data_IF_730529671364
#
_entry.id   IF_730529671364
#
_cell.length_a   1.000
_cell.length_b   1.000
_cell.length_c   1.000
_cell.angle_alpha   90.00
_cell.angle_beta   90.00
_cell.angle_gamma   90.00
#
_symmetry.space_group_name_H-M   'P 1'
#
loop_
_entity.id
_entity.type
_entity.pdbx_description
1 polymer ?
#
# COMPACT_ATOMS: atom_id res chain seq x y z
N UNK A 1 -53.19 -19.70 -19.34
CA UNK A 1 -52.21 -18.90 -19.31
C UNK A 1 -50.78 -19.54 -20.08
N UNK A 2 -50.81 -18.56 -21.48
CA UNK A 2 -50.04 -19.33 -22.60
C UNK A 2 -50.36 -18.03 -23.62
N UNK A 3 -49.43 -17.50 -24.77
CA UNK A 3 -48.14 -17.69 -24.99
C UNK A 3 -48.09 -16.43 -25.72
N UNK A 4 -46.54 -16.42 -25.86
CA UNK A 4 -45.74 -15.44 -26.38
C UNK A 4 -46.14 -15.01 -27.99
N UNK A 5 -46.58 -13.86 -28.69
CA UNK A 5 -46.32 -13.30 -30.03
C UNK A 5 -44.84 -13.09 -30.42
N UNK A 6 -44.53 -14.05 -31.80
CA UNK A 6 -43.80 -13.66 -32.65
C UNK A 6 -44.85 -13.25 -33.98
N UNK A 7 -43.53 -11.87 -34.58
CA UNK A 7 -44.29 -11.41 -35.82
C UNK A 7 -42.67 -10.82 -36.34
N UNK A 8 -42.70 -11.71 -37.19
CA UNK A 8 -41.65 -11.91 -38.71
C UNK A 8 -42.94 -11.06 -40.28
N UNK A 9 -41.84 -10.53 -40.77
CA UNK A 9 -42.14 -9.64 -42.54
C UNK A 9 -41.00 -8.80 -42.59
N UNK A 10 -40.15 -9.20 -43.43
CA UNK A 10 -39.72 -9.54 -45.16
C UNK A 10 -39.70 -7.46 -45.49
N UNK A 11 -39.25 -7.45 -46.20
CA UNK A 11 -38.46 -7.60 -47.08
C UNK A 11 -37.33 -6.45 -48.00
N UNK A 12 -36.46 -6.28 -49.06
CA UNK A 12 -36.12 -6.44 -50.39
C UNK A 12 -35.24 -5.67 -50.37
N UNK A 13 -33.68 -6.22 -50.62
CA UNK A 13 -32.87 -6.65 -51.81
C UNK A 13 -32.80 -5.68 -53.31
N UNK A 14 -31.52 -5.21 -53.21
CA UNK A 14 -31.02 -5.05 -54.53
C UNK A 14 -29.46 -4.99 -54.99
N UNK A 15 -28.90 -5.59 -56.02
CA UNK A 15 -27.65 -6.57 -56.09
C UNK A 15 -26.49 -5.60 -56.18
N UNK A 16 -25.81 -5.62 -56.61
CA UNK A 16 -24.55 -5.79 -57.97
C UNK A 16 -23.36 -4.74 -57.48
N UNK A 17 -21.70 -5.35 -57.83
CA UNK A 17 -21.42 -6.54 -58.47
C UNK A 17 -19.55 -6.30 -58.62
N UNK A 18 -19.05 -7.27 -58.40
CA UNK A 18 -17.61 -8.04 -57.81
C UNK A 18 -16.91 -7.74 -59.16
N UNK A 19 -15.56 -7.07 -59.08
CA UNK A 19 -14.44 -7.35 -60.19
C UNK A 19 -13.27 -7.38 -58.70
N UNK A 20 -12.47 -8.21 -58.81
CA UNK A 20 -10.81 -8.61 -58.40
C UNK A 20 -10.01 -8.31 -59.89
N UNK A 21 -8.65 -7.51 -58.73
CA UNK A 21 -7.16 -7.73 -59.37
C UNK A 21 -7.07 -6.67 -58.71
N UNK A 22 -5.45 -6.91 -57.78
CA UNK A 22 -4.15 -7.71 -58.22
C UNK A 22 -3.30 -7.69 -57.27
N UNK A 23 -2.23 -8.60 -56.64
CA UNK A 23 -1.22 -8.67 -55.84
C UNK A 23 -0.03 -7.47 -56.83
N UNK A 24 1.15 -7.02 -56.08
CA UNK A 24 2.20 -6.60 -56.57
C UNK A 24 3.28 -5.37 -56.17
N UNK A 25 4.44 -6.21 -55.09
CA UNK A 25 5.03 -5.09 -54.18
C UNK A 25 6.81 -5.32 -55.21
N UNK A 26 7.34 -4.54 -55.20
CA UNK A 26 8.70 -4.21 -55.15
C UNK A 26 9.26 -2.52 -54.92
N UNK A 27 10.26 -2.85 -54.31
CA UNK A 27 11.25 -2.16 -53.55
C UNK A 27 12.80 -1.31 -54.33
N UNK A 28 13.04 -0.28 -54.39
CA UNK A 28 14.34 0.04 -54.00
C UNK A 28 14.65 1.78 -53.75
N UNK A 29 15.78 2.31 -53.27
CA UNK A 29 16.78 3.18 -53.16
C UNK A 29 16.21 4.36 -54.02
N UNK A 30 16.80 5.68 -53.85
CA UNK A 30 17.64 6.01 -52.59
C UNK A 30 18.00 7.46 -52.75
N UNK A 31 18.76 7.46 -51.18
CA UNK A 31 19.13 8.37 -50.93
C UNK A 31 18.35 10.41 -50.41
N UNK A 32 18.64 11.12 -48.85
CA UNK A 32 19.97 10.90 -48.31
C UNK A 32 19.40 11.94 -47.37
N UNK A 33 19.56 11.49 -45.64
CA UNK A 33 20.33 12.17 -44.47
C UNK A 33 19.91 11.61 -43.29
N UNK A 34 20.61 11.39 -42.57
CA UNK A 34 20.72 10.67 -41.11
C UNK A 34 20.55 12.44 -40.09
N UNK A 35 19.62 12.26 -39.66
CA UNK A 35 19.99 12.35 -38.15
C UNK A 35 19.57 11.54 -37.10
N UNK A 36 20.69 11.10 -36.41
CA UNK A 36 20.38 10.32 -35.37
C UNK A 36 19.84 11.19 -34.31
N UNK A 37 18.36 11.57 -33.33
CA UNK A 37 17.81 12.31 -32.21
C UNK A 37 17.78 10.40 -31.36
N UNK A 38 19.28 9.91 -30.72
CA UNK A 38 18.67 9.05 -29.69
C UNK A 38 18.10 9.47 -29.01
N UNK A 39 17.10 8.31 -28.44
CA UNK A 39 16.29 8.32 -27.27
C UNK A 39 16.19 8.64 -26.33
N UNK A 40 15.91 9.94 -25.87
CA UNK A 40 15.44 10.31 -24.42
C UNK A 40 14.36 9.15 -23.71
N UNK A 41 15.36 7.93 -23.18
CA UNK A 41 14.12 7.05 -22.39
C UNK A 41 14.04 8.85 -21.01
N UNK A 42 12.62 9.20 -21.27
CA UNK A 42 12.32 10.05 -19.89
C UNK A 42 11.97 8.83 -19.30
N UNK A 43 12.92 8.60 -18.02
CA UNK A 43 12.54 8.08 -16.78
C UNK A 43 11.49 8.60 -16.04
N UNK A 44 9.85 8.60 -16.61
CA UNK A 44 8.91 9.14 -15.87
C UNK A 44 9.37 9.20 -14.35
N UNK A 45 9.39 10.08 -14.10
CA UNK A 45 9.26 10.77 -12.53
C UNK A 45 7.77 10.08 -12.00
N UNK A 46 7.39 9.25 -11.66
CA UNK A 46 5.95 9.02 -11.44
C UNK A 46 5.63 9.53 -9.84
N UNK A 47 5.56 11.10 -9.96
CA UNK A 47 5.37 11.90 -9.13
C UNK A 47 3.55 11.69 -8.46
N UNK A 48 3.06 11.39 -7.43
CA UNK A 48 1.77 11.70 -7.15
C UNK A 48 1.30 12.80 -7.87
N UNK A 49 0.02 12.67 -8.73
CA UNK A 49 -0.92 14.39 -8.74
C UNK A 49 -1.59 14.61 -8.23
N UNK A 50 -1.88 15.72 -7.71
CA UNK A 50 -2.64 16.25 -6.92
C UNK A 50 -4.03 17.15 -7.54
N UNK A 51 -5.11 17.16 -7.37
CA UNK A 51 -5.42 16.83 -5.22
C UNK A 51 -5.17 14.74 -5.55
N UNK A 52 -4.95 13.88 -4.48
CA UNK A 52 -5.14 12.84 -4.14
C UNK A 52 -5.59 12.26 -3.10
N UNK A 53 -6.44 11.38 -3.68
CA UNK A 53 -8.06 10.86 -3.24
C UNK A 53 -7.43 9.31 -2.55
N UNK A 54 -7.77 9.16 -1.24
CA UNK A 54 -7.21 8.09 -0.49
C UNK A 54 -8.20 7.49 0.32
N UNK A 55 -8.78 6.52 -0.06
CA UNK A 55 -9.41 5.62 0.52
C UNK A 55 -8.45 4.89 2.04
N UNK A 56 -8.50 5.18 3.18
CA UNK A 56 -7.94 4.54 4.05
C UNK A 56 -8.94 3.36 5.04
N UNK A 57 -8.01 2.68 5.70
CA UNK A 57 -8.55 1.94 6.30
C UNK A 57 -9.49 1.35 7.30
N UNK A 58 -9.86 2.91 7.99
CA UNK A 58 -11.15 3.31 8.64
C UNK A 58 -12.49 3.34 7.87
N UNK A 59 -12.18 3.47 6.48
CA UNK A 59 -13.05 3.15 5.07
C UNK A 59 -13.91 4.74 4.74
N UNK A 60 -12.41 4.97 5.06
CA UNK A 60 -12.72 7.03 4.82
C UNK A 60 -12.09 7.54 3.74
N UNK A 61 -12.82 8.51 2.88
CA UNK A 61 -11.99 8.81 1.84
C UNK A 61 -11.59 10.40 2.12
N UNK A 62 -9.67 10.30 2.35
CA UNK A 62 -9.54 11.88 2.01
C UNK A 62 -9.03 11.82 0.62
N UNK A 63 -8.64 13.63 1.27
CA UNK A 63 -8.58 14.31 0.15
C UNK A 63 -7.56 15.48 0.33
N UNK A 64 -6.27 14.78 -0.15
CA UNK A 64 -5.51 15.94 -0.24
C UNK A 64 -4.93 16.89 -1.08
N UNK A 65 -5.11 18.04 -1.36
CA UNK A 65 -5.07 19.02 -2.21
C UNK A 65 -3.98 19.70 -2.73
N UNK A 66 -2.72 18.68 -1.90
CA UNK A 66 -1.36 19.62 -2.15
C UNK A 66 -0.79 18.34 -1.59
N UNK A 67 0.98 17.84 -2.04
CA UNK A 67 1.73 17.03 -1.43
C UNK A 67 2.01 17.69 0.04
N UNK A 68 1.64 16.61 1.16
CA UNK A 68 2.13 17.45 2.25
C UNK A 68 3.57 17.60 2.81
N UNK A 69 3.76 18.66 3.63
CA UNK A 69 4.82 19.01 3.66
C UNK A 69 5.08 18.50 5.45
N UNK A 70 4.37 18.86 6.03
CA UNK A 70 4.82 18.74 7.58
C UNK A 70 3.95 17.48 8.15
N UNK A 71 4.24 16.44 7.81
CA UNK A 71 3.76 14.89 8.61
C UNK A 71 3.91 14.69 9.77
N UNK A 72 3.12 14.19 10.22
CA UNK A 72 2.80 13.42 11.69
C UNK A 72 2.70 11.99 11.93
N UNK A 73 3.64 11.02 11.60
CA UNK A 73 3.48 9.36 11.62
C UNK A 73 3.58 9.15 12.95
N UNK A 74 2.11 8.39 13.42
CA UNK A 74 2.24 7.99 15.67
C UNK A 74 2.74 6.62 15.21
N UNK A 75 3.79 6.66 16.77
CA UNK A 75 3.98 5.09 16.47
C UNK A 75 4.67 4.36 15.36
N UNK A 76 4.25 2.88 15.17
CA UNK A 76 5.01 2.42 14.02
C UNK A 76 5.45 2.56 12.86
N UNK A 77 4.39 3.33 12.78
CA UNK A 77 3.96 3.86 10.90
C UNK A 77 5.15 4.90 10.55
N UNK A 78 5.67 5.48 11.44
CA UNK A 78 6.94 6.22 11.42
C UNK A 78 7.79 5.80 11.16
N UNK A 79 8.31 4.15 10.94
CA UNK A 79 9.63 3.89 10.67
C UNK A 79 8.53 3.31 9.20
N UNK A 80 7.38 2.83 8.73
CA UNK A 80 7.12 2.59 7.28
C UNK A 80 7.37 3.87 6.76
N UNK A 81 6.97 5.18 7.23
CA UNK A 81 7.02 6.46 6.39
C UNK A 81 8.74 6.62 6.26
N UNK A 82 9.43 6.42 6.97
CA UNK A 82 10.80 6.55 6.51
C UNK A 82 11.56 5.96 5.67
N UNK A 83 11.10 4.48 5.91
CA UNK A 83 11.40 3.34 4.50
C UNK A 83 10.68 3.60 3.41
N UNK A 84 9.79 3.91 3.29
CA UNK A 84 9.10 4.34 1.89
C UNK A 84 9.62 5.90 1.44
N UNK A 85 10.61 6.72 2.21
CA UNK A 85 11.43 7.71 2.19
C UNK A 85 10.68 9.07 2.22
N UNK A 86 9.52 9.23 3.16
CA UNK A 86 8.96 10.65 3.58
C UNK A 86 9.73 10.71 5.20
N UNK A 87 9.46 11.64 6.00
CA UNK A 87 9.99 12.11 7.16
C UNK A 87 8.63 12.57 7.82
N UNK A 88 9.06 12.34 8.91
CA UNK A 88 8.19 12.81 10.04
C UNK A 88 8.58 14.76 10.88
N UNK A 89 7.45 15.39 11.29
CA UNK A 89 8.23 16.73 11.89
C UNK A 89 8.27 16.26 13.33
N UNK A 90 7.04 15.10 13.93
CA UNK A 90 7.51 14.70 15.21
C UNK A 90 7.53 13.35 15.46
N UNK A 91 7.74 13.16 16.47
CA UNK A 91 7.90 11.40 17.31
C UNK A 91 6.71 11.26 18.62
N UNK A 92 6.28 9.96 18.16
CA UNK A 92 5.98 9.63 19.46
C UNK A 92 7.47 8.98 20.67
N UNK A 93 7.55 9.20 22.01
CA UNK A 93 8.21 8.78 22.43
C UNK A 93 8.49 7.10 22.18
N UNK A 94 9.97 6.77 22.18
CA UNK A 94 10.77 5.34 22.07
C UNK A 94 10.37 4.57 22.74
N UNK A 95 10.44 3.28 22.66
CA UNK A 95 10.44 2.31 23.85
C UNK A 95 11.84 1.33 23.28
N UNK A 96 12.01 0.60 23.94
CA UNK A 96 13.13 -0.43 23.44
C UNK A 96 12.79 -1.52 22.55
N UNK A 97 11.21 -1.53 22.80
CA UNK A 97 10.51 -2.47 21.70
C UNK A 97 10.33 -2.16 20.66
N UNK A 98 10.25 -0.55 20.11
CA UNK A 98 9.71 -0.02 18.65
C UNK A 98 11.29 1.56 18.94
N UNK A 99 12.07 0.37 18.12
CA UNK A 99 13.24 1.53 17.82
C UNK A 99 13.14 2.55 16.93
N UNK A 100 13.28 4.26 17.02
CA UNK A 100 13.11 5.02 15.79
C UNK A 100 13.87 5.18 14.47
N UNK A 101 13.82 5.37 13.64
CA UNK A 101 14.44 5.89 13.13
C UNK A 101 15.46 6.40 12.85
N UNK A 102 17.08 6.10 12.35
CA UNK A 102 18.12 7.33 12.65
C UNK A 102 17.82 8.84 12.46
N UNK A 103 18.55 9.66 12.74
CA UNK A 103 18.03 11.40 12.78
C UNK A 103 16.99 11.29 13.34
N UNK A 104 15.86 11.19 14.08
CA UNK A 104 15.35 11.41 14.61
C UNK A 104 14.70 11.71 15.91
N UNK A 105 15.87 11.72 16.86
CA UNK A 105 16.25 11.68 18.30
C UNK A 105 15.75 13.00 18.85
N UNK A 106 15.79 14.24 17.73
CA UNK A 106 15.81 15.90 18.03
C UNK A 106 14.60 16.63 17.88
N UNK A 107 13.69 15.18 17.21
CA UNK A 107 12.34 15.57 16.55
C UNK A 107 11.63 15.98 18.02
N UNK A 108 10.68 16.74 17.85
CA UNK A 108 9.38 16.77 19.26
C UNK A 108 8.91 16.07 19.35
N UNK A 109 8.55 15.25 20.60
CA UNK A 109 8.02 14.35 21.07
C UNK A 109 6.41 15.16 21.20
N UNK A 110 5.25 13.83 20.29
CA UNK A 110 4.02 14.15 20.91
C UNK A 110 3.22 13.18 21.92
N UNK A 111 4.50 12.47 22.75
CA UNK A 111 3.98 11.62 24.09
C UNK A 111 3.80 10.12 23.45
N UNK A 112 3.40 9.30 24.02
CA UNK A 112 3.44 7.36 24.01
C UNK A 112 2.21 7.42 22.83
N UNK A 113 3.04 6.44 22.27
CA UNK A 113 2.18 5.80 21.03
C UNK A 113 0.68 5.94 21.20
N UNK A 114 0.55 5.30 22.91
CA UNK A 114 -1.09 4.80 22.90
C UNK A 114 -1.76 5.73 23.88
N UNK A 115 -1.34 6.70 23.92
CA UNK A 115 -1.53 8.43 24.51
C UNK A 115 -0.60 9.89 24.16
N UNK A 116 -1.53 10.59 23.00
CA UNK A 116 -0.72 10.89 21.88
C UNK A 116 -1.13 12.25 23.13
N UNK A 117 -0.24 13.36 23.05
CA UNK A 117 -0.62 14.98 23.91
C UNK A 117 -1.34 16.05 22.25
N UNK A 118 -2.38 15.87 21.85
CA UNK A 118 -3.12 16.01 21.15
C UNK A 118 -2.99 18.05 21.07
N UNK A 119 -2.98 18.39 22.27
CA UNK A 119 -2.72 20.05 22.17
C UNK A 119 -1.04 20.59 21.45
N UNK A 120 -0.24 19.36 21.85
CA UNK A 120 1.20 19.82 21.00
C UNK A 120 1.19 19.23 19.87
N UNK A 121 0.74 18.33 19.60
CA UNK A 121 0.07 17.45 17.95
C UNK A 121 -0.72 19.11 17.34
N UNK A 122 -1.09 19.24 17.73
CA UNK A 122 -2.38 20.87 16.90
C UNK A 122 -1.07 21.96 17.41
N UNK A 123 -0.42 22.34 17.92
CA UNK A 123 0.74 23.00 18.06
C UNK A 123 1.62 23.15 16.77
N UNK A 124 2.00 21.83 16.26
CA UNK A 124 2.87 21.91 14.92
C UNK A 124 2.53 22.04 13.80
N UNK A 125 0.92 22.28 14.28
CA UNK A 125 0.52 22.96 12.27
C UNK A 125 0.46 21.68 11.57
N UNK A 126 0.59 20.17 11.38
CA UNK A 126 1.05 19.13 10.54
C UNK A 126 0.01 19.67 9.69
N UNK A 127 0.09 19.05 8.25
CA UNK A 127 -0.72 19.25 7.16
C UNK A 127 -1.24 17.66 6.89
N UNK A 128 -0.54 16.34 7.78
CA UNK A 128 -1.11 15.51 7.38
C UNK A 128 -0.86 14.74 8.89
N UNK A 129 -1.46 13.86 9.55
CA UNK A 129 -1.38 13.04 10.34
C UNK A 129 -1.56 11.44 9.72
N UNK A 130 -0.91 10.52 10.18
CA UNK A 130 -0.86 8.99 9.70
C UNK A 130 -0.76 8.33 10.71
N UNK A 131 -1.81 8.06 11.25
CA UNK A 131 -2.72 7.43 12.49
C UNK A 131 -2.79 5.65 11.87
N UNK A 132 -3.52 4.60 13.31
CA UNK A 132 -3.18 3.44 13.23
C UNK A 132 -5.07 2.73 13.50
N UNK A 133 -5.41 1.86 12.41
CA UNK A 133 -6.62 1.72 13.37
C UNK A 133 -6.34 0.50 14.38
N UNK A 134 -7.36 0.98 15.41
CA UNK A 134 -7.36 0.12 17.16
C UNK A 134 -6.82 0.97 17.34
N UNK A 135 -5.69 2.17 17.42
CA UNK A 135 -4.83 2.58 18.79
C UNK A 135 -5.09 4.08 18.77
N UNK A 136 -5.10 4.84 17.69
CA UNK A 136 -5.36 5.87 17.23
C UNK A 136 -6.85 6.72 16.94
N UNK A 137 -7.72 5.90 16.75
CA UNK A 137 -9.25 6.21 16.62
C UNK A 137 -9.88 7.43 17.22
N UNK A 138 -9.67 6.98 18.92
CA UNK A 138 -10.21 8.25 19.40
C UNK A 138 -9.12 9.82 18.89
N UNK A 139 -8.35 9.84 18.30
CA UNK A 139 -8.02 11.24 18.21
C UNK A 139 -8.64 11.80 16.50
N UNK A 140 -8.87 10.83 15.69
CA UNK A 140 -9.51 10.98 14.35
C UNK A 140 -10.61 12.11 14.12
N UNK A 141 -11.61 12.13 14.74
CA UNK A 141 -12.45 13.52 15.21
C UNK A 141 -11.61 14.67 15.50
N UNK A 142 -10.89 14.63 16.23
CA UNK A 142 -9.92 15.75 17.14
C UNK A 142 -9.81 16.41 15.93
N UNK A 143 -8.68 15.63 15.08
CA UNK A 143 -7.92 16.06 14.24
C UNK A 143 -8.29 16.63 13.11
N UNK A 144 -9.86 16.01 12.89
CA UNK A 144 -10.43 16.68 11.72
C UNK A 144 -11.37 17.98 11.94
N UNK A 145 -11.53 18.44 13.03
CA UNK A 145 -12.58 19.54 14.00
C UNK A 145 -11.49 20.73 13.69
N UNK A 146 -10.18 20.28 14.01
CA UNK A 146 -8.85 21.04 13.83
C UNK A 146 -8.62 21.68 12.15
N UNK A 147 -9.61 20.65 11.32
CA UNK A 147 -9.12 20.60 10.04
C UNK A 147 -7.51 20.17 9.48
N UNK A 148 -7.29 19.49 10.64
CA UNK A 148 -5.92 18.48 9.92
C UNK A 148 -6.36 17.18 9.22
N UNK A 149 -5.70 16.81 8.03
CA UNK A 149 -6.39 15.62 7.69
C UNK A 149 -5.73 14.54 7.87
N UNK A 150 -6.06 13.22 8.14
CA UNK A 150 -5.37 12.11 8.64
C UNK A 150 -6.06 10.99 8.22
N UNK A 151 -4.61 10.22 7.93
CA UNK A 151 -5.12 8.99 6.97
C UNK A 151 -5.15 8.02 8.40
N UNK A 152 -6.24 6.89 8.29
CA UNK A 152 -5.94 5.89 9.37
C UNK A 152 -5.48 4.77 8.52
N UNK A 153 -4.48 4.11 8.75
CA UNK A 153 -3.88 2.45 8.29
C UNK A 153 -3.79 1.82 9.47
N UNK A 154 -3.66 0.15 8.54
CA UNK A 154 -3.83 -1.09 9.25
C UNK A 154 -2.19 -1.78 7.92
N UNK A 155 -1.73 -2.44 8.74
CA UNK A 155 -0.25 -3.20 8.47
C UNK A 155 -0.69 -4.47 8.93
N UNK A 156 -1.72 -5.67 9.16
CA UNK A 156 -1.80 -6.75 9.71
C UNK A 156 -1.10 -8.29 8.67
N UNK A 157 -1.15 -7.76 7.04
CA UNK A 157 -0.66 -8.81 6.67
C UNK A 157 0.71 -8.42 5.81
N UNK A 158 1.40 -9.09 4.97
CA UNK A 158 2.38 -8.57 4.00
C UNK A 158 1.95 -8.34 2.89
N UNK A 159 0.50 -8.28 2.04
CA UNK A 159 0.34 -7.45 1.13
C UNK A 159 -0.38 -6.08 1.87
N UNK A 160 -1.16 -5.70 3.04
CA UNK A 160 -1.35 -5.03 3.55
C UNK A 160 0.47 -4.07 3.92
N UNK A 161 1.18 -4.50 4.21
CA UNK A 161 2.23 -4.11 4.27
C UNK A 161 3.02 -3.33 2.47
N UNK A 162 2.52 -4.02 1.92
CA UNK A 162 2.82 -3.63 0.40
C UNK A 162 2.12 -2.34 -0.14
N UNK A 163 1.15 -2.85 0.22
CA UNK A 163 0.02 -1.74 -0.34
C UNK A 163 0.20 -0.33 0.57
N UNK A 164 0.50 -0.13 1.63
CA UNK A 164 0.84 0.74 2.32
C UNK A 164 2.44 1.40 2.02
N UNK A 165 2.91 0.38 1.73
CA UNK A 165 4.12 0.92 1.27
C UNK A 165 4.29 1.91 0.05
N UNK A 166 3.38 0.98 -1.22
CA UNK A 166 3.15 2.08 -2.03
C UNK A 166 2.23 3.31 -1.39
N UNK A 167 1.22 3.38 -1.09
CA UNK A 167 0.78 4.27 -0.77
C UNK A 167 1.56 5.41 -0.15
N UNK A 168 2.68 5.12 0.55
CA UNK A 168 2.80 5.99 1.30
C UNK A 168 4.20 6.14 0.25
N UNK A 169 4.82 5.46 -0.27
CA UNK A 169 5.60 6.18 -1.48
C UNK A 169 5.19 7.42 -2.74
N UNK A 170 3.84 7.11 -2.65
CA UNK A 170 2.99 8.27 -3.79
C UNK A 170 3.16 9.17 -3.12
N UNK A 171 2.40 8.79 -1.93
CA UNK A 171 2.43 10.07 -0.73
C UNK A 171 3.59 11.02 -0.97
N UNK A 172 4.71 10.30 -1.02
CA UNK A 172 5.99 11.28 -0.74
C UNK A 172 7.02 11.41 -1.49
N UNK A 173 6.32 10.53 -2.94
CA UNK A 173 6.87 11.39 -4.31
C UNK A 173 8.35 10.19 -4.24
N UNK A 174 8.24 8.91 -3.92
CA UNK A 174 9.20 8.35 -3.88
C UNK A 174 8.95 6.69 -4.15
N UNK A 175 8.08 6.85 -5.38
CA UNK A 175 7.35 5.39 -5.53
C UNK A 175 8.60 4.48 -6.28
N UNK A 176 9.54 4.92 -6.56
CA UNK A 176 10.66 4.58 -7.22
C UNK A 176 11.73 3.34 -5.96
N UNK A 177 11.74 4.14 -5.36
CA UNK A 177 12.42 3.81 -3.78
C UNK A 177 11.67 2.27 -3.13
N UNK A 178 10.43 2.73 -3.34
CA UNK A 178 9.47 1.53 -2.69
C UNK A 178 9.39 0.70 -3.64
N UNK A 179 8.98 0.73 -5.06
CA UNK A 179 9.14 -0.08 -6.16
C UNK A 179 10.27 -1.36 -5.71
N UNK A 180 11.60 -0.98 -5.45
CA UNK A 180 12.82 -1.41 -5.41
C UNK A 180 12.53 -2.19 -3.76
N UNK A 181 12.55 -1.33 -2.50
CA UNK A 181 12.11 -1.92 -1.31
C UNK A 181 11.18 -3.56 -1.31
N UNK A 182 10.17 -2.79 -2.04
CA UNK A 182 9.04 -4.25 -2.67
C UNK A 182 9.71 -5.15 -3.57
N UNK A 183 10.28 -5.10 -4.51
CA UNK A 183 10.78 -5.69 -5.19
C UNK A 183 12.13 -6.62 -4.14
N UNK A 184 12.90 -5.88 -3.21
CA UNK A 184 14.04 -6.64 -3.12
C UNK A 184 13.19 -7.46 -1.33
N UNK A 185 11.75 -7.30 -0.80
CA UNK A 185 11.46 -8.02 -0.12
C UNK A 185 10.62 -9.34 -0.49
N UNK A 186 9.92 -8.95 -1.32
CA UNK A 186 9.49 -10.06 -2.60
C UNK A 186 11.22 -11.09 -2.83
N UNK A 187 11.70 -10.69 -3.34
CA UNK A 187 13.16 -11.55 -3.64
C UNK A 187 13.62 -12.27 -2.50
N UNK A 188 13.61 -11.79 -1.38
CA UNK A 188 14.09 -12.00 -0.16
C UNK A 188 12.77 -13.55 0.59
N UNK A 189 11.77 -12.94 0.43
CA UNK A 189 10.83 -14.07 0.49
C UNK A 189 11.01 -15.18 -0.67
N UNK A 190 10.81 -15.06 -1.76
CA UNK A 190 11.14 -15.90 -2.55
C UNK A 190 12.73 -16.73 -2.48
N UNK A 191 13.83 -16.19 -2.13
CA UNK A 191 14.59 -16.83 -1.73
C UNK A 191 14.63 -17.83 -0.70
N UNK A 192 13.99 -17.38 0.48
CA UNK A 192 13.69 -18.63 1.40
C UNK A 192 12.88 -19.77 1.05
N UNK A 193 11.26 -19.36 0.73
CA UNK A 193 11.01 -20.19 0.16
C UNK A 193 11.11 -21.25 -1.17
N UNK A 194 12.46 -21.25 -2.05
CA UNK A 194 13.10 -21.96 -2.62
C UNK A 194 13.69 -23.02 -2.05
N UNK A 195 14.42 -22.69 -0.81
CA UNK A 195 15.23 -23.56 0.34
C UNK A 195 14.27 -24.49 0.98
N UNK A 196 12.80 -24.30 1.30
CA UNK A 196 12.39 -24.92 2.08
C UNK A 196 12.03 -26.53 1.05
N UNK A 197 11.55 -27.47 2.37
CA UNK A 197 11.50 -28.82 2.22
C UNK A 197 9.97 -28.95 1.49
N UNK A 198 10.14 -30.16 0.11
CA UNK A 198 8.57 -30.16 -0.43
C UNK A 198 7.34 -30.19 0.28
N UNK A 199 8.08 -30.94 1.64
CA UNK A 199 7.07 -30.77 2.76
C UNK A 199 6.66 -29.99 3.98
N UNK A 200 5.66 -29.49 3.74
CA UNK A 200 5.02 -28.05 4.81
C UNK A 200 5.19 -28.37 6.04
N UNK A 201 6.72 -27.56 6.50
CA UNK A 201 7.05 -27.51 8.25
C UNK A 201 5.59 -27.58 9.18
N UNK A 202 5.26 -27.96 9.66
CA UNK A 202 4.34 -27.35 10.79
C UNK A 202 5.17 -26.25 12.26
N UNK A 203 4.15 -25.06 12.32
CA UNK A 203 4.53 -24.54 13.03
C UNK A 203 3.55 -23.78 14.18
N UNK A 204 3.63 -23.40 15.37
CA UNK A 204 3.16 -22.83 16.38
C UNK A 204 3.69 -21.62 16.97
N UNK A 205 2.73 -20.32 16.63
CA UNK A 205 3.32 -19.45 17.07
C UNK A 205 2.82 -18.64 18.22
N UNK A 206 4.03 -18.49 18.95
CA UNK A 206 3.33 -18.00 20.98
C UNK A 206 4.00 -16.76 20.62
N UNK A 207 3.26 -15.88 21.22
CA UNK A 207 3.52 -14.09 21.75
C UNK A 207 3.23 -14.27 23.71
N UNK A 208 4.30 -14.34 23.58
CA UNK A 208 4.53 -14.26 25.36
C UNK A 208 4.63 -12.77 25.99
N UNK A 209 4.12 -12.46 26.84
CA UNK A 209 4.74 -11.26 27.64
C UNK A 209 5.04 -11.97 29.11
N UNK A 210 5.11 -11.05 30.18
CA UNK A 210 5.23 -11.44 31.66
C UNK A 210 3.64 -11.64 32.28
N UNK A 211 2.53 -11.13 31.39
CA UNK A 211 1.15 -11.43 32.05
C UNK A 211 0.77 -12.49 31.60
N UNK A 212 0.56 -12.97 30.41
CA UNK A 212 0.07 -13.53 29.31
C UNK A 212 0.48 -14.58 27.88
N UNK A 213 -0.04 -15.21 28.11
CA UNK A 213 0.56 -16.48 26.63
C UNK A 213 -0.52 -16.53 25.85
N UNK A 214 -0.38 -16.19 24.24
CA UNK A 214 -1.51 -16.18 23.66
C UNK A 214 -0.62 -16.68 22.03
N UNK A 215 -1.77 -17.31 21.65
CA UNK A 215 -1.55 -18.55 20.07
C UNK A 215 -1.37 -16.98 19.20
N UNK A 216 -0.68 -16.59 17.85
CA UNK A 216 -0.75 -16.30 16.86
C UNK A 216 -2.15 -17.02 15.59
N UNK A 217 -2.50 -16.15 15.84
CA UNK A 217 -3.89 -16.93 14.15
C UNK A 217 -3.12 -16.30 13.06
N UNK A 218 -3.79 -16.73 11.81
CA UNK A 218 -3.77 -16.37 10.47
C UNK A 218 -4.07 -14.87 10.34
N UNK A 219 -4.46 -14.87 11.36
CA UNK A 219 -5.66 -13.32 10.91
C UNK A 219 -4.28 -12.24 11.03
N UNK A 220 -3.42 -12.66 11.79
CA UNK A 220 -2.60 -11.66 12.39
C UNK A 220 -1.09 -11.99 11.57
N UNK A 221 -0.13 -10.69 11.93
CA UNK A 221 1.07 -10.91 10.77
C UNK A 221 2.04 -12.10 11.07
N UNK A 222 2.10 -12.55 12.38
CA UNK A 222 3.18 -13.60 12.25
C UNK A 222 2.15 -14.63 11.68
N UNK A 223 1.18 -15.08 11.90
CA UNK A 223 0.98 -15.89 11.17
C UNK A 223 0.48 -15.53 9.54
N UNK A 224 0.09 -14.90 9.19
CA UNK A 224 0.09 -14.30 7.69
C UNK A 224 1.30 -14.74 6.79
N UNK A 225 2.36 -14.23 7.63
CA UNK A 225 3.68 -14.56 7.24
C UNK A 225 4.58 -16.13 6.95
N UNK A 226 3.53 -17.14 7.94
CA UNK A 226 3.92 -18.30 8.07
C UNK A 226 3.40 -18.92 6.99
N UNK A 227 1.97 -18.21 6.32
CA UNK A 227 1.23 -18.73 4.96
C UNK A 227 1.98 -18.42 3.90
N UNK A 228 2.95 -17.22 4.07
CA UNK A 228 3.28 -16.78 2.67
C UNK A 228 4.95 -17.36 2.81
N UNK A 229 5.23 -17.96 3.84
CA UNK A 229 6.12 -18.97 3.58
C UNK A 229 6.21 -20.02 3.65
N UNK A 230 4.77 -20.87 3.37
CA UNK A 230 4.52 -22.26 2.76
C UNK A 230 4.41 -22.87 4.11
N UNK A 231 4.41 -22.59 5.35
CA UNK A 231 4.49 -23.22 6.76
C UNK A 231 2.75 -23.44 7.21
N UNK A 232 2.78 -24.52 7.51
CA UNK A 232 1.74 -24.72 8.29
C UNK A 232 1.52 -24.45 9.56
N UNK A 233 0.79 -23.41 9.75
CA UNK A 233 0.30 -23.04 11.09
C UNK A 233 -0.56 -24.44 11.89
N UNK A 234 -0.77 -24.97 12.93
CA UNK A 234 -1.07 -25.92 13.34
C UNK A 234 -2.57 -25.46 14.36
N UNK A 235 -2.44 -23.78 14.61
CA UNK A 235 -3.59 -23.03 15.22
C UNK A 235 -4.51 -22.50 13.72
N UNK A 236 -4.35 -22.93 12.64
CA UNK A 236 -5.00 -22.57 11.82
C UNK A 236 -6.57 -23.15 11.82
N UNK A 237 -7.62 -21.86 11.44
CA UNK A 237 -8.75 -22.36 11.52
C UNK A 237 -9.49 -22.24 13.06
N UNK A 238 -9.06 -22.25 14.03
CA UNK A 238 -9.20 -21.87 15.41
C UNK A 238 -9.76 -20.69 15.36
N UNK A 239 -10.84 -20.32 16.51
CA UNK A 239 -11.61 -19.44 16.31
C UNK A 239 -10.90 -18.14 17.42
N UNK A 240 -10.63 -17.21 18.02
CA UNK A 240 -9.81 -16.52 18.07
C UNK A 240 -10.77 -16.17 19.78
N UNK A 241 -10.54 -16.52 20.77
CA UNK A 241 -10.81 -16.57 22.39
C UNK A 241 -11.03 -15.21 21.95
N UNK A 242 -12.10 -14.74 22.14
CA UNK A 242 -12.26 -13.11 22.64
C UNK A 242 -12.05 -12.61 24.03
N UNK A 243 -11.22 -11.98 24.49
CA UNK A 243 -11.02 -11.80 25.63
C UNK A 243 -12.32 -11.26 26.60
N UNK A 244 -12.04 -12.06 27.48
CA UNK A 244 -13.19 -12.33 28.47
C UNK A 244 -13.14 -11.02 29.38
#
# INVERSE_FOLDING_TARGET
>A
MMKKFIGKLLTVILTGAVVLTGCGQKAQNTALKNNASSGQNQTQKNTATYPMTIKDDAGRTVVLQKKPEKIIALGSLMNALYDAGGKSIARCDSSSSDPLPEGTENLPTVGKSYNINMEKLISLQPDLVISQVGIHDKYTSVLETNKIPVIVLQMKTYDDIIQKFKLLGDLCGTSEKVNELIGNMKQKTDDVVSKLPPSPKKVLILYVTSQDVSVKLDNSIAGNVSQVLKLKNIASGTKPEKMG
#
